data_IF_955648469760
#
_entry.id   IF_955648469760
#
_cell.length_a   1.000
_cell.length_b   1.000
_cell.length_c   1.000
_cell.angle_alpha   90.00
_cell.angle_beta   90.00
_cell.angle_gamma   90.00
#
_symmetry.space_group_name_H-M   'P 1'
#
loop_
_entity.id
_entity.type
_entity.pdbx_description
1 polymer ?
#
# COMPACT_ATOMS: atom_id res chain seq x y z
N UNK A 1 -0.52 -16.73 41.76
CA UNK A 1 -0.02 -16.11 40.76
C UNK A 1 -0.65 -14.72 40.15
N UNK A 2 -0.30 -13.52 40.78
CA UNK A 2 -1.13 -12.73 40.41
C UNK A 2 -1.15 -11.99 39.41
N UNK A 3 -2.35 -11.82 38.28
CA UNK A 3 -2.51 -11.14 37.31
C UNK A 3 -2.38 -9.80 37.81
N UNK A 4 -1.68 -8.72 37.13
CA UNK A 4 -1.34 -7.26 36.96
C UNK A 4 -2.58 -6.72 36.37
N UNK A 5 -3.46 -5.73 36.72
CA UNK A 5 -4.69 -4.89 36.29
C UNK A 5 -4.30 -3.56 36.15
N UNK A 6 -4.58 -3.08 34.88
CA UNK A 6 -4.48 -1.31 34.65
C UNK A 6 -4.51 -0.44 35.14
N UNK A 7 -5.10 -0.93 36.22
CA UNK A 7 -5.50 0.58 37.96
C UNK A 7 -4.53 0.57 38.60
N UNK A 8 -2.48 -0.25 38.09
CA UNK A 8 -1.55 0.34 39.04
C UNK A 8 -1.07 1.63 38.54
N UNK A 9 -1.55 2.69 37.84
CA UNK A 9 -0.98 3.53 37.58
C UNK A 9 -1.68 4.74 37.81
N UNK A 10 -2.21 4.78 39.04
CA UNK A 10 -2.70 6.04 39.13
C UNK A 10 -2.32 7.32 40.60
N UNK A 11 -1.40 7.75 40.24
CA UNK A 11 -0.68 8.46 40.70
C UNK A 11 -0.64 9.90 40.41
N UNK A 12 -1.32 10.70 41.43
CA UNK A 12 -1.47 11.97 42.13
C UNK A 12 -0.56 12.31 42.71
N UNK A 13 -0.09 12.91 43.53
CA UNK A 13 -0.11 14.99 42.87
C UNK A 13 1.57 15.43 43.64
N UNK A 14 1.97 16.37 43.10
CA UNK A 14 1.09 17.87 43.17
C UNK A 14 2.30 19.22 42.91
N UNK A 15 2.28 19.96 42.30
CA UNK A 15 2.41 21.20 42.72
C UNK A 15 3.71 22.16 41.60
N UNK A 16 3.03 23.25 41.04
CA UNK A 16 3.82 24.72 40.76
C UNK A 16 3.87 25.02 39.62
N UNK A 17 2.55 25.98 39.11
CA UNK A 17 2.33 27.35 38.77
C UNK A 17 3.08 27.87 37.35
N UNK A 18 2.12 27.89 36.24
CA UNK A 18 2.24 28.66 34.93
C UNK A 18 3.04 28.30 34.28
N UNK A 19 2.06 27.83 32.94
CA UNK A 19 2.74 28.82 31.53
C UNK A 19 1.85 27.80 30.41
N UNK A 20 0.90 28.63 29.48
CA UNK A 20 0.25 28.61 28.16
C UNK A 20 0.32 27.09 28.08
N UNK A 21 -0.68 26.35 28.09
CA UNK A 21 -0.46 24.92 27.73
C UNK A 21 -0.80 25.17 26.29
N UNK A 22 0.02 25.24 25.29
CA UNK A 22 -0.55 24.68 23.94
C UNK A 22 -0.58 23.67 23.79
N UNK A 23 -2.29 23.79 23.92
CA UNK A 23 -3.28 21.91 23.63
C UNK A 23 -2.16 21.06 22.50
N UNK A 24 -2.23 20.09 23.06
CA UNK A 24 -0.81 19.28 22.12
C UNK A 24 -2.10 18.28 21.32
N UNK A 25 -2.07 19.19 20.03
CA UNK A 25 -3.01 18.24 18.94
C UNK A 25 -3.06 17.28 18.75
N UNK A 26 -3.39 16.25 19.28
CA UNK A 26 -3.87 14.92 19.37
C UNK A 26 -4.71 14.20 17.62
N UNK A 27 -3.48 14.65 16.80
CA UNK A 27 -3.99 14.34 15.32
C UNK A 27 -4.75 12.58 15.20
N UNK A 28 -5.38 12.26 14.49
CA UNK A 28 -5.61 10.72 14.60
C UNK A 28 -5.01 10.13 13.37
N UNK A 29 -4.23 9.18 14.05
CA UNK A 29 -2.70 8.90 13.04
C UNK A 29 -3.51 7.88 11.66
N UNK A 30 -4.87 7.75 11.98
CA UNK A 30 -4.91 7.44 10.48
C UNK A 30 -5.39 8.16 9.66
N UNK A 31 -4.97 9.08 9.26
CA UNK A 31 -5.19 10.27 8.38
C UNK A 31 -3.62 10.76 7.66
N UNK A 32 -2.33 10.16 8.52
CA UNK A 32 -1.21 10.42 8.35
C UNK A 32 -0.42 9.56 7.58
N UNK A 33 0.41 10.08 6.51
CA UNK A 33 1.00 8.79 5.85
C UNK A 33 2.40 9.12 6.19
N UNK A 34 3.41 7.18 6.58
CA UNK A 34 4.24 7.03 7.14
C UNK A 34 4.43 7.27 8.32
N UNK A 35 4.80 6.29 9.70
CA UNK A 35 4.11 6.20 10.64
C UNK A 35 5.50 5.81 11.79
N UNK A 36 4.77 6.17 12.90
CA UNK A 36 5.76 5.60 13.76
C UNK A 36 4.86 4.72 14.87
N UNK A 37 5.36 3.08 14.84
CA UNK A 37 4.47 2.57 15.22
C UNK A 37 5.80 1.07 15.54
N UNK A 38 6.22 0.58 16.49
CA UNK A 38 7.42 -0.51 16.79
C UNK A 38 6.85 -1.52 16.85
N UNK A 39 6.99 -2.15 15.63
CA UNK A 39 6.66 -3.51 15.25
C UNK A 39 5.58 -4.46 15.64
N UNK A 40 4.07 -3.99 14.83
CA UNK A 40 3.52 -5.11 14.36
C UNK A 40 2.97 -5.49 12.81
N UNK A 41 3.87 -5.10 12.03
CA UNK A 41 3.44 -5.48 10.73
C UNK A 41 3.36 -6.72 10.36
N UNK A 42 3.09 -8.05 10.99
CA UNK A 42 3.02 -9.15 11.11
C UNK A 42 1.93 -10.09 11.23
N UNK A 43 1.12 -10.07 10.11
CA UNK A 43 0.18 -11.05 9.50
C UNK A 43 -1.18 -10.28 8.71
N UNK A 44 -0.68 -9.41 7.45
CA UNK A 44 -1.56 -8.56 7.03
C UNK A 44 -3.08 -7.75 7.80
N UNK A 45 -3.06 -7.47 8.71
CA UNK A 45 -4.09 -7.38 9.86
C UNK A 45 -4.91 -6.07 8.86
N UNK A 46 -5.14 -5.55 7.86
CA UNK A 46 -5.42 -4.61 6.66
C UNK A 46 -6.49 -5.71 5.80
N UNK A 47 -5.75 -7.17 5.54
CA UNK A 47 -6.87 -7.75 4.80
C UNK A 47 -8.10 -7.85 6.05
N UNK A 48 -7.86 -8.00 7.12
CA UNK A 48 -8.76 -8.49 8.71
C UNK A 48 -9.39 -6.96 8.26
N UNK A 49 -9.23 -5.78 8.45
CA UNK A 49 -10.06 -4.60 8.57
C UNK A 49 -10.90 -4.57 7.34
N UNK A 50 -10.87 -5.39 5.99
CA UNK A 50 -11.64 -5.27 5.09
C UNK A 50 -12.50 -6.64 4.84
N UNK A 51 -11.58 -7.85 5.83
CA UNK A 51 -12.17 -9.21 5.68
C UNK A 51 -13.55 -9.00 6.88
N UNK A 52 -12.77 -8.33 8.00
CA UNK A 52 -13.98 -8.64 9.38
C UNK A 52 -15.00 -7.87 9.29
N UNK A 53 -15.02 -7.15 8.78
CA UNK A 53 -16.40 -6.21 8.58
C UNK A 53 -17.17 -6.79 6.91
N UNK A 54 -17.00 -7.68 6.33
CA UNK A 54 -17.55 -8.41 5.30
C UNK A 54 -18.30 -7.84 4.57
N UNK A 55 -18.08 -6.44 4.20
CA UNK A 55 -18.34 -5.32 3.21
C UNK A 55 -17.60 -4.85 2.31
N UNK A 56 -17.33 -4.68 0.96
CA UNK A 56 -16.46 -4.50 -0.24
C UNK A 56 -16.39 -3.22 0.05
N UNK A 57 -15.48 -2.04 0.25
CA UNK A 57 -15.53 -0.79 0.35
C UNK A 57 -16.67 -0.52 -1.30
N UNK A 58 -17.24 0.59 -1.18
CA UNK A 58 -18.60 1.40 -2.31
C UNK A 58 -17.15 2.11 -2.93
N UNK A 59 -18.14 3.20 -3.74
CA UNK A 59 -17.17 3.69 -4.46
C UNK A 59 -16.41 4.84 -4.02
N UNK A 60 -17.09 5.71 -2.83
CA UNK A 60 -16.61 6.86 -2.03
C UNK A 60 -15.36 6.05 -1.19
N UNK A 61 -15.73 4.99 -0.79
CA UNK A 61 -14.48 4.39 0.00
C UNK A 61 -13.78 3.50 -0.43
N UNK A 62 -13.57 3.38 -2.15
CA UNK A 62 -12.58 2.57 -2.30
C UNK A 62 -10.92 3.12 -2.45
N UNK A 63 -9.51 2.61 -2.32
CA UNK A 63 -8.67 3.42 -1.82
C UNK A 63 -8.33 3.67 -3.42
N UNK A 64 -8.64 2.53 -4.39
CA UNK A 64 -8.24 2.78 -5.92
C UNK A 64 -8.80 4.39 -6.75
N UNK A 65 -10.41 4.47 -6.43
CA UNK A 65 -10.89 5.63 -6.41
C UNK A 65 -10.01 6.97 -5.87
N UNK A 66 -10.23 6.88 -4.56
CA UNK A 66 -9.90 8.41 -4.30
C UNK A 66 -8.40 8.64 -4.50
N UNK A 67 -7.30 7.15 -4.72
CA UNK A 67 -6.40 8.15 -4.86
C UNK A 67 -5.98 8.81 -6.21
N UNK A 68 -6.47 8.85 -7.16
CA UNK A 68 -6.75 9.80 -8.28
C UNK A 68 -7.21 11.41 -7.68
N UNK A 69 -7.99 11.33 -7.22
CA UNK A 69 -8.34 12.40 -6.48
C UNK A 69 -7.50 13.22 -5.46
N UNK A 70 -6.20 12.87 -5.03
CA UNK A 70 -5.04 13.62 -4.38
C UNK A 70 -3.68 13.48 -4.89
N UNK A 71 -2.72 13.92 -4.06
CA UNK A 71 -1.79 14.53 -4.68
C UNK A 71 -0.80 13.42 -5.00
N UNK A 72 -0.06 13.00 -6.08
CA UNK A 72 0.66 12.15 -6.73
C UNK A 72 1.61 11.25 -5.27
N UNK A 73 2.10 12.21 -4.55
CA UNK A 73 3.02 11.87 -3.38
C UNK A 73 1.95 11.04 -2.40
N UNK A 74 0.88 11.61 -1.95
CA UNK A 74 -0.15 10.90 -0.66
C UNK A 74 -0.26 10.02 -1.17
N UNK A 75 -1.24 9.84 -2.42
CA UNK A 75 -1.45 8.82 -2.93
C UNK A 75 -0.68 7.46 -3.71
N UNK A 76 0.78 7.63 -3.33
CA UNK A 76 1.56 7.03 -4.23
C UNK A 76 1.91 6.46 -5.67
N UNK A 77 1.10 7.43 -6.63
CA UNK A 77 1.15 7.01 -8.25
C UNK A 77 2.41 7.69 -8.59
N UNK A 78 2.61 6.93 -9.13
CA UNK A 78 3.96 6.78 -10.18
C UNK A 78 3.55 7.13 -11.73
N UNK A 79 2.26 6.93 -12.36
CA UNK A 79 2.13 7.31 -13.67
C UNK A 79 0.39 7.56 -13.77
N UNK A 80 0.23 8.33 -14.20
CA UNK A 80 -1.55 8.95 -14.63
C UNK A 80 -1.36 8.46 -16.29
N UNK A 81 -2.27 7.54 -17.17
CA UNK A 81 -2.56 7.43 -18.32
C UNK A 81 -4.15 7.89 -18.38
N UNK A 82 -4.55 7.77 -19.32
CA UNK A 82 -5.91 7.77 -20.06
C UNK A 82 -7.02 6.97 -18.86
N UNK A 83 -7.13 5.90 -18.82
CA UNK A 83 -8.11 4.81 -18.20
C UNK A 83 -7.39 3.87 -17.36
N UNK A 84 -6.34 4.30 -17.21
CA UNK A 84 -5.34 3.76 -15.76
C UNK A 84 -4.16 4.63 -15.30
N UNK A 85 -4.21 3.95 -14.34
CA UNK A 85 -2.60 4.28 -13.46
C UNK A 85 -2.20 3.44 -12.71
N UNK A 86 -1.37 3.96 -12.55
CA UNK A 86 0.02 2.74 -11.78
C UNK A 86 0.60 3.50 -10.48
N UNK A 87 0.30 2.90 -9.41
CA UNK A 87 0.61 3.69 -7.88
C UNK A 87 1.71 1.97 -7.08
N UNK A 88 2.20 2.35 -6.18
CA UNK A 88 2.97 1.72 -4.92
C UNK A 88 1.85 1.05 -3.98
N UNK A 89 1.85 -0.30 -4.04
CA UNK A 89 1.36 -1.38 -3.27
C UNK A 89 1.90 -0.50 -1.50
N UNK A 90 0.77 -0.07 -0.21
CA UNK A 90 1.31 0.44 0.62
C UNK A 90 2.01 -0.80 1.28
N UNK A 91 1.63 -1.97 1.26
CA UNK A 91 2.11 -2.75 1.82
C UNK A 91 2.31 -4.12 1.05
N UNK A 92 4.22 -3.48 0.35
CA UNK A 92 4.68 -4.27 -0.94
C UNK A 92 5.17 -5.83 -0.40
N UNK A 93 4.90 -6.38 -1.33
CA UNK A 93 5.56 -7.63 -1.13
C UNK A 93 7.30 -7.71 -1.06
N UNK A 94 7.47 -6.73 -2.25
CA UNK A 94 9.05 -6.48 -1.96
C UNK A 94 9.32 -5.24 -2.79
N UNK A 95 10.08 -4.03 -2.50
CA UNK A 95 10.40 -2.72 -3.00
C UNK A 95 9.95 -2.64 -4.33
N UNK A 96 9.26 -1.52 -5.17
CA UNK A 96 9.04 -1.43 -6.21
C UNK A 96 7.28 -2.14 -6.55
N UNK A 97 6.97 -3.04 -5.51
CA UNK A 97 5.49 -3.63 -5.81
C UNK A 97 4.73 -2.27 -6.16
N UNK A 98 4.57 -2.53 -7.49
CA UNK A 98 3.33 -1.51 -7.71
C UNK A 98 1.80 -2.55 -8.50
N UNK A 99 1.25 -1.44 -8.41
CA UNK A 99 -0.63 -1.97 -9.02
C UNK A 99 -0.93 -0.98 -9.96
N UNK A 100 -1.55 -1.81 -10.92
CA UNK A 100 -2.01 -0.84 -11.86
C UNK A 100 -3.50 -0.82 -12.50
N UNK A 101 -4.32 -0.31 -11.76
CA UNK A 101 -5.78 -0.14 -11.73
C UNK A 101 -6.07 0.94 -12.75
N UNK A 102 -7.28 0.37 -13.70
CA UNK A 102 -8.78 1.09 -14.10
C UNK A 102 -8.83 2.14 -12.98
N UNK A 103 -9.75 3.47 -13.63
CA UNK A 103 -10.09 4.70 -13.17
C UNK A 103 -11.69 4.41 -12.82
N UNK A 104 -11.87 3.56 -13.80
CA UNK A 104 -13.47 2.90 -13.74
C UNK A 104 -13.27 1.81 -12.30
N UNK A 105 -14.10 2.16 -11.36
CA UNK A 105 -14.42 1.06 -10.37
C UNK A 105 -15.22 -0.29 -11.50
N UNK A 106 -14.66 -1.32 -11.50
CA UNK A 106 -14.86 -2.77 -12.02
C UNK A 106 -14.32 -3.74 -10.83
N UNK A 107 -14.81 -4.80 -10.93
CA UNK A 107 -14.32 -5.74 -10.06
C UNK A 107 -13.35 -6.50 -10.68
N UNK A 108 -13.97 -7.08 -11.87
CA UNK A 108 -13.10 -8.11 -12.80
C UNK A 108 -12.67 -7.56 -14.05
N UNK A 109 -11.70 -8.54 -14.09
CA UNK A 109 -11.02 -8.03 -15.58
C UNK A 109 -11.71 -8.52 -16.78
N UNK A 110 -12.45 -9.13 -16.82
CA UNK A 110 -13.58 -9.49 -18.27
C UNK A 110 -14.59 -8.65 -17.76
N UNK A 111 -14.58 -7.88 -16.76
CA UNK A 111 -15.40 -6.48 -17.40
C UNK A 111 -15.22 -5.29 -17.38
N UNK A 112 -13.71 -5.37 -17.93
CA UNK A 112 -12.64 -4.03 -18.41
C UNK A 112 -12.97 -4.31 -19.98
N UNK A 113 -13.38 -2.79 -20.47
CA UNK A 113 -12.90 -2.11 -22.11
C UNK A 113 -11.83 -2.77 -22.62
N UNK A 114 -11.94 -3.07 -23.86
CA UNK A 114 -10.56 -2.97 -24.65
C UNK A 114 -9.46 -2.26 -24.66
N UNK A 115 -10.43 -0.88 -24.24
CA UNK A 115 -9.23 0.15 -24.29
C UNK A 115 -8.60 -0.15 -22.14
N UNK A 116 -9.10 -0.15 -21.33
CA UNK A 116 -8.76 -0.41 -20.45
C UNK A 116 -7.74 -1.19 -20.06
N UNK A 117 -8.34 -2.75 -20.72
CA UNK A 117 -7.24 -3.52 -21.32
C UNK A 117 -5.69 -3.66 -21.55
N UNK A 118 -5.84 -2.79 -23.40
CA UNK A 118 -4.43 -2.50 -23.75
C UNK A 118 -3.45 -1.94 -22.97
N UNK A 119 -4.66 -0.53 -22.05
CA UNK A 119 -3.77 0.81 -21.44
C UNK A 119 -3.08 -0.13 -20.11
N UNK A 120 -3.80 -1.16 -19.70
CA UNK A 120 -2.79 -1.47 -18.32
C UNK A 120 -1.59 -2.66 -18.71
N UNK A 121 -2.00 -3.37 -19.72
CA UNK A 121 -1.19 -3.94 -21.05
C UNK A 121 0.42 -2.87 -20.87
N UNK A 122 0.01 -1.45 -21.44
CA UNK A 122 0.95 -0.61 -22.18
C UNK A 122 1.86 -0.10 -20.19
N UNK A 123 0.97 0.02 -19.85
CA UNK A 123 1.65 0.57 -18.39
C UNK A 123 2.48 -0.69 -17.37
N UNK A 124 1.80 -1.45 -17.43
CA UNK A 124 2.53 -2.67 -17.33
C UNK A 124 4.16 -2.86 -17.97
N UNK A 125 4.35 -3.00 -19.23
CA UNK A 125 5.01 -2.99 -19.69
C UNK A 125 6.23 -1.79 -19.35
N UNK A 126 6.22 -0.89 -19.20
CA UNK A 126 6.70 0.41 -19.31
C UNK A 126 6.94 0.54 -17.57
N UNK A 127 6.11 0.18 -16.73
CA UNK A 127 6.41 -0.56 -15.31
C UNK A 127 7.64 -1.78 -15.46
N UNK A 128 7.59 -2.53 -15.98
CA UNK A 128 8.73 -3.29 -15.94
C UNK A 128 10.13 -2.50 -16.48
N UNK A 129 10.22 -1.79 -17.59
CA UNK A 129 11.08 -1.45 -17.59
C UNK A 129 11.78 -0.75 -16.85
N UNK A 130 11.07 0.62 -16.25
CA UNK A 130 11.44 1.73 -15.21
C UNK A 130 11.82 0.75 -14.04
N UNK A 131 11.13 -0.11 -13.22
CA UNK A 131 11.52 -0.90 -12.01
C UNK A 131 12.44 -1.31 -12.35
N UNK A 132 12.84 -2.38 -13.49
CA UNK A 132 14.33 -3.01 -13.72
C UNK A 132 15.44 -1.67 -13.77
N UNK A 133 15.37 -0.69 -14.57
CA UNK A 133 16.25 0.30 -14.56
C UNK A 133 16.61 1.01 -12.98
N UNK A 134 15.87 0.64 -12.39
CA UNK A 134 15.69 1.61 -11.24
C UNK A 134 16.60 1.05 -9.81
N UNK A 135 15.81 -0.64 -10.05
CA UNK A 135 16.01 -1.33 -8.57
C UNK A 135 16.68 -2.70 -9.17
N UNK A 136 16.95 -2.90 -10.42
CA UNK A 136 17.99 -3.60 -11.18
C UNK A 136 17.71 -5.11 -10.36
N UNK A 137 16.24 -5.23 -10.66
CA UNK A 137 15.41 -6.81 -10.10
C UNK A 137 15.62 -7.91 -11.35
N UNK A 138 16.17 -9.39 -11.21
CA UNK A 138 16.40 -10.52 -11.72
C UNK A 138 15.16 -10.80 -12.80
N UNK A 139 13.88 -10.62 -12.09
CA UNK A 139 12.72 -10.96 -12.49
C UNK A 139 11.54 -10.37 -12.11
N UNK A 140 10.25 -10.80 -12.54
CA UNK A 140 8.56 -10.62 -12.10
C UNK A 140 7.97 -11.47 -11.63
N UNK A 141 7.04 -11.02 -10.50
CA UNK A 141 5.99 -11.59 -10.37
C UNK A 141 4.60 -10.81 -11.20
N UNK A 142 3.76 -11.17 -12.19
CA UNK A 142 2.88 -10.54 -12.68
C UNK A 142 1.46 -11.39 -12.20
N UNK A 143 0.27 -10.61 -11.62
CA UNK A 143 -0.76 -11.28 -11.49
C UNK A 143 -1.98 -10.11 -10.86
N UNK A 144 -3.49 -11.07 -11.22
CA UNK A 144 -4.31 -10.21 -10.58
C UNK A 144 -5.37 -11.05 -9.90
N UNK A 145 -5.37 -10.74 -8.88
CA UNK A 145 -6.80 -12.32 -7.99
C UNK A 145 -7.92 -11.22 -8.54
N UNK A 146 -8.73 -12.32 -8.70
CA UNK A 146 -10.07 -12.31 -9.36
C UNK A 146 -11.34 -12.81 -8.27
N UNK A 147 -11.60 -11.57 -7.76
CA UNK A 147 -12.85 -11.87 -6.82
C UNK A 147 -12.34 -11.98 -5.17
N UNK A 148 -13.32 -12.25 -3.87
CA UNK A 148 -12.81 -11.84 -2.74
C UNK A 148 -12.61 -13.71 -2.51
N UNK A 149 -12.39 -14.66 -3.27
CA UNK A 149 -12.17 -15.80 -3.05
C UNK A 149 -10.82 -15.99 -3.40
N UNK A 150 -10.61 -15.48 -4.40
CA UNK A 150 -9.47 -15.48 -5.00
C UNK A 150 -8.32 -15.14 -4.51
N UNK A 151 -8.76 -14.05 -2.98
CA UNK A 151 -7.90 -13.37 -2.65
C UNK A 151 -7.61 -11.74 -2.63
N UNK A 152 -8.03 -11.54 -3.25
CA UNK A 152 -8.13 -9.91 -3.88
C UNK A 152 -8.23 -9.05 -2.65
N UNK A 153 -7.61 -8.41 -2.22
CA UNK A 153 -7.91 -7.72 -1.18
C UNK A 153 -9.03 -6.45 -0.98
N UNK A 154 -8.84 -5.85 -1.96
CA UNK A 154 -9.90 -4.80 -2.50
C UNK A 154 -10.31 -5.82 -3.62
N UNK A 155 -11.49 -6.42 -3.40
CA UNK A 155 -12.48 -7.02 -4.43
C UNK A 155 -13.20 -6.77 -5.22
N UNK A 156 -13.63 -5.70 -5.48
CA UNK A 156 -14.45 -4.85 -5.80
C UNK A 156 -14.05 -3.97 -6.67
N UNK A 157 -12.76 -3.49 -7.16
CA UNK A 157 -11.49 -2.71 -8.05
C UNK A 157 -10.37 -3.37 -8.28
N UNK A 158 -10.69 -3.62 -9.78
CA UNK A 158 -9.57 -4.40 -10.62
C UNK A 158 -8.25 -3.78 -10.38
N UNK A 159 -7.05 -4.56 -9.75
CA UNK A 159 -5.47 -4.36 -9.89
C UNK A 159 -4.72 -5.37 -9.94
N UNK A 160 -3.80 -5.22 -11.31
CA UNK A 160 -2.68 -5.54 -11.48
C UNK A 160 -1.83 -5.72 -10.67
N UNK A 161 -0.87 -6.65 -9.93
CA UNK A 161 0.34 -6.90 -9.20
C UNK A 161 1.36 -6.46 -10.35
N UNK A 162 2.43 -5.91 -9.92
CA UNK A 162 3.42 -6.04 -11.03
C UNK A 162 4.92 -6.15 -9.46
N UNK A 163 4.68 -7.48 -9.14
CA UNK A 163 6.44 -7.76 -8.26
C UNK A 163 7.82 -7.90 -8.56
N UNK A 164 8.41 -7.17 -8.85
CA UNK A 164 9.86 -7.40 -8.94
C UNK A 164 10.58 -8.02 -7.65
N UNK A 165 11.68 -9.29 -8.27
CA UNK A 165 12.21 -10.22 -7.70
C UNK A 165 13.77 -10.08 -7.71
N UNK A 166 14.36 -10.85 -6.90
CA UNK A 166 15.82 -10.61 -7.40
C UNK A 166 16.21 -12.15 -6.83
N UNK A 167 17.04 -12.91 -7.02
CA UNK A 167 17.77 -13.99 -6.96
C UNK A 167 17.90 -13.86 -5.65
N UNK A 168 17.04 -15.06 -5.08
CA UNK A 168 17.21 -15.38 -3.46
C UNK A 168 16.83 -14.04 -2.07
N UNK A 169 15.81 -13.83 -2.88
CA UNK A 169 14.77 -12.68 -1.96
C UNK A 169 14.18 -13.12 -0.83
N UNK A 170 13.66 -14.29 -1.10
CA UNK A 170 13.12 -15.28 0.04
C UNK A 170 14.43 -16.18 0.97
N UNK A 171 14.17 -15.23 1.62
CA UNK A 171 15.07 -15.75 3.30
C UNK A 171 14.34 -16.59 4.21
N UNK A 172 15.44 -16.92 5.11
CA UNK A 172 14.63 -17.53 6.33
C UNK A 172 13.41 -16.61 7.42
N UNK A 173 13.65 -15.16 7.64
CA UNK A 173 13.12 -14.01 7.99
C UNK A 173 11.45 -14.37 7.99
N UNK A 174 11.17 -14.31 6.84
CA UNK A 174 9.67 -14.18 6.31
C UNK A 174 9.01 -15.73 6.88
N UNK A 175 9.51 -17.05 6.87
CA UNK A 175 9.41 -17.90 7.01
C UNK A 175 9.24 -18.57 8.95
N UNK A 176 10.38 -18.19 9.50
CA UNK A 176 10.47 -18.71 10.48
C UNK A 176 10.33 -17.53 11.59
N UNK A 177 11.12 -16.11 11.26
CA UNK A 177 10.75 -15.01 12.23
C UNK A 177 9.05 -14.42 12.18
N UNK A 178 8.16 -14.50 10.62
CA UNK A 178 7.31 -13.95 10.21
C UNK A 178 7.58 -12.78 9.91
N UNK A 179 8.77 -12.25 9.64
CA UNK A 179 9.35 -10.74 9.04
C UNK A 179 10.34 -10.73 8.12
N UNK A 180 9.30 -9.20 7.03
CA UNK A 180 10.17 -9.10 5.75
C UNK A 180 10.68 -8.08 5.97
N UNK A 181 11.92 -7.84 5.76
CA UNK A 181 12.45 -6.45 5.93
C UNK A 181 12.61 -5.50 4.65
N UNK A 182 12.38 -4.55 4.01
CA UNK A 182 11.65 -3.79 3.21
C UNK A 182 13.44 -2.48 3.30
N UNK A 183 14.17 -2.88 2.16
CA UNK A 183 15.45 -2.19 2.47
C UNK A 183 14.96 -0.59 2.18
N UNK A 184 14.09 0.07 1.82
CA UNK A 184 14.02 1.72 1.11
C UNK A 184 12.60 1.47 1.90
N UNK A 185 12.18 3.18 1.80
CA UNK A 185 11.26 3.55 1.96
C UNK A 185 10.42 4.07 0.94
N UNK A 186 9.06 3.46 0.93
CA UNK A 186 7.69 3.67 0.02
C UNK A 186 8.15 5.04 -0.80
N UNK A 187 8.47 6.43 0.05
CA UNK A 187 8.38 7.66 -0.45
C UNK A 187 9.71 7.84 -1.81
N UNK A 188 11.07 6.86 -1.44
CA UNK A 188 12.01 7.00 -1.80
C UNK A 188 11.68 6.38 -3.36
N UNK A 189 11.28 5.59 -3.36
CA UNK A 189 10.74 4.15 -4.23
C UNK A 189 10.29 4.73 -5.31
N UNK A 190 8.74 5.66 -4.80
CA UNK A 190 7.92 6.21 -5.36
C UNK A 190 8.60 7.15 -6.34
N UNK A 191 9.26 8.01 -6.01
CA UNK A 191 10.07 8.89 -6.24
C UNK A 191 10.98 8.61 -7.30
N UNK A 192 11.75 7.67 -7.46
CA UNK A 192 12.32 6.77 -7.84
C UNK A 192 12.17 6.68 -9.71
N UNK A 193 10.64 6.12 -9.30
CA UNK A 193 10.43 4.97 -10.42
C UNK A 193 9.28 6.20 -11.66
N UNK A 194 8.75 7.09 -10.38
CA UNK A 194 7.69 8.55 -11.27
C UNK A 194 8.86 9.12 -12.13
N UNK A 195 10.14 9.73 -11.46
CA UNK A 195 11.29 9.94 -12.55
C UNK A 195 11.60 9.52 -13.32
N UNK A 196 11.99 8.10 -13.29
CA UNK A 196 12.29 7.17 -14.41
C UNK A 196 11.29 6.70 -15.47
N UNK A 197 10.16 7.75 -15.36
CA UNK A 197 9.19 7.09 -15.80
C UNK A 197 9.61 7.87 -17.30
N UNK A 198 8.99 7.31 -18.68
CA UNK A 198 9.55 7.96 -19.71
C UNK A 198 8.11 9.27 -19.75
N UNK A 199 8.60 10.42 -20.21
CA UNK A 199 7.59 11.76 -20.88
C UNK A 199 7.68 11.52 -22.44
N UNK A 200 6.43 11.23 -22.57
CA UNK A 200 6.15 11.39 -24.32
C UNK A 200 6.26 12.88 -24.71
#
# INVERSE_FOLDING_TARGET
MARLSIDDYSGQAAGGDDGASDAVRIDDPGYLVGVPDEFQRLWTPHRMVYIQHGQQPGHEDCPFCVAPTMSDEDALIVHRGTHAFALLNLFPYNSGHVLVCPYRHVALYDEATPEEVAEIGSITQTAMRVIRQVSKNDGFNLGMNQGAIAGAGIAAHLHQHIVPRWAQDANFLPIIAKTKALPQLLGDVRTAIAEAWPTD
#
